data_IF_026707357411
#
_entry.id   IF_026707357411
#
_cell.length_a   1.000
_cell.length_b   1.000
_cell.length_c   1.000
_cell.angle_alpha   90.00
_cell.angle_beta   90.00
_cell.angle_gamma   90.00
#
_symmetry.space_group_name_H-M   'P 1'
#
loop_
_entity.id
_entity.type
_entity.pdbx_description
1 polymer ?
#
# COMPACT_ATOMS: atom_id res chain seq x y z
N UNK A 1 5.09 16.67 -4.61
CA UNK A 1 5.86 15.40 -5.79
C UNK A 1 5.79 14.48 -5.38
N UNK A 2 5.11 13.38 -6.05
CA UNK A 2 4.42 11.73 -5.54
C UNK A 2 5.67 11.08 -6.24
N UNK A 3 5.99 11.03 -7.30
CA UNK A 3 7.02 10.61 -8.73
C UNK A 3 8.34 11.51 -8.98
N UNK A 4 9.22 10.85 -8.98
CA UNK A 4 10.37 10.51 -9.93
C UNK A 4 10.30 10.88 -10.76
N UNK A 5 11.03 11.67 -11.85
CA UNK A 5 11.15 12.15 -13.21
C UNK A 5 10.97 10.69 -13.51
N UNK A 6 11.03 9.68 -13.23
CA UNK A 6 11.07 8.44 -13.96
C UNK A 6 9.76 7.49 -13.50
N UNK A 7 8.76 8.05 -13.59
CA UNK A 7 7.62 7.80 -12.53
C UNK A 7 7.52 6.55 -11.51
N UNK A 8 8.75 6.68 -10.86
CA UNK A 8 9.04 5.55 -10.15
C UNK A 8 8.48 6.59 -8.27
N UNK A 9 7.54 5.67 -8.23
CA UNK A 9 7.22 6.11 -6.49
C UNK A 9 7.84 5.88 -5.39
N UNK A 10 8.44 7.68 -4.65
CA UNK A 10 9.11 7.41 -3.88
C UNK A 10 8.99 6.68 -2.82
N UNK A 11 9.63 5.45 -2.01
CA UNK A 11 9.38 4.48 -0.83
C UNK A 11 9.17 5.27 -0.14
N UNK A 12 9.85 6.52 0.57
CA UNK A 12 9.45 7.43 1.80
C UNK A 12 7.74 7.58 1.65
N UNK A 13 7.42 8.25 0.53
CA UNK A 13 5.97 8.36 0.72
C UNK A 13 5.03 7.70 1.04
N UNK A 14 5.29 5.93 0.32
CA UNK A 14 4.77 5.26 0.36
C UNK A 14 4.37 5.11 1.62
N UNK A 15 5.42 4.62 2.20
CA UNK A 15 6.20 4.36 3.62
C UNK A 15 4.94 5.31 4.95
N UNK A 16 4.96 6.76 4.71
CA UNK A 16 4.08 7.44 5.17
C UNK A 16 2.55 7.42 5.39
N UNK A 17 2.30 7.25 3.81
CA UNK A 17 0.75 7.39 3.11
C UNK A 17 0.02 5.85 3.75
N UNK A 18 1.12 4.67 3.85
CA UNK A 18 0.36 3.30 4.16
C UNK A 18 0.42 2.89 5.49
N UNK A 19 1.46 3.69 6.40
CA UNK A 19 2.14 3.42 7.40
C UNK A 19 0.96 2.78 8.28
N UNK A 20 -0.14 3.11 8.05
CA UNK A 20 -1.26 2.61 9.59
C UNK A 20 -1.71 0.89 9.07
N UNK A 21 -1.76 0.63 7.91
CA UNK A 21 -1.93 -0.56 6.97
C UNK A 21 -0.78 -1.48 7.44
N UNK A 22 0.34 -1.27 6.60
CA UNK A 22 1.56 -1.45 7.45
C UNK A 22 1.95 -2.31 8.88
N UNK A 23 1.23 -0.87 9.51
CA UNK A 23 1.63 -1.33 11.37
C UNK A 23 0.72 -2.33 11.39
N UNK A 24 -0.21 -2.72 10.47
CA UNK A 24 -1.72 -3.19 10.96
C UNK A 24 -1.46 -4.72 10.31
N UNK A 25 -0.38 -4.56 9.17
CA UNK A 25 -0.15 -6.32 8.94
C UNK A 25 1.17 -7.19 9.62
N UNK A 26 2.06 -5.83 10.25
CA UNK A 26 2.73 -6.53 11.20
C UNK A 26 2.02 -6.63 12.64
N UNK A 27 1.20 -6.25 13.16
CA UNK A 27 0.54 -6.38 14.44
C UNK A 27 -0.97 -7.33 13.61
N UNK A 28 -1.61 -8.73 14.57
CA UNK A 28 -2.23 -9.72 14.58
C UNK A 28 -3.60 -8.87 14.56
N UNK A 29 -3.26 -7.84 13.76
CA UNK A 29 -4.79 -7.56 13.64
C UNK A 29 -5.85 -7.68 12.35
N UNK A 30 -6.77 -7.79 12.55
CA UNK A 30 -7.87 -8.87 10.98
C UNK A 30 -8.26 -7.23 10.18
N UNK A 31 -8.07 -6.59 10.81
CA UNK A 31 -8.97 -5.00 9.81
C UNK A 31 -7.66 -3.64 10.13
N UNK A 32 -7.97 -3.18 9.21
CA UNK A 32 -7.29 -1.84 9.16
C UNK A 32 -7.87 -1.02 8.21
N UNK A 33 -7.79 0.33 8.69
CA UNK A 33 -8.29 1.23 8.10
C UNK A 33 -7.84 2.29 7.46
N UNK A 34 -7.74 3.01 6.27
CA UNK A 34 -7.12 3.64 5.78
C UNK A 34 -7.69 5.56 5.18
N UNK A 35 -7.54 6.20 5.43
CA UNK A 35 -7.96 7.43 5.18
C UNK A 35 -6.37 8.36 4.13
N UNK A 36 -6.51 8.05 3.34
CA UNK A 36 -5.56 8.97 2.39
C UNK A 36 -5.70 10.13 1.20
N UNK A 37 -5.09 10.74 1.12
CA UNK A 37 -5.46 12.17 0.10
C UNK A 37 -5.25 11.69 -1.22
N UNK A 38 -5.46 11.40 -2.16
CA UNK A 38 -4.47 10.67 -3.30
C UNK A 38 -4.69 12.66 -4.53
N UNK A 39 -3.77 12.59 -5.18
CA UNK A 39 -3.51 13.34 -6.30
C UNK A 39 -3.95 13.13 -7.49
N UNK A 40 -4.84 12.91 -7.99
CA UNK A 40 -5.05 12.75 -9.79
C UNK A 40 -4.38 13.28 -10.49
N UNK A 41 -4.06 12.63 -11.47
CA UNK A 41 -3.13 13.00 -12.78
C UNK A 41 -3.83 14.13 -13.42
N UNK A 42 -5.19 14.24 -13.75
CA UNK A 42 -5.52 16.26 -13.39
C UNK A 42 -5.62 17.26 -13.28
N UNK A 43 -4.78 16.50 -11.47
CA UNK A 43 -4.98 18.07 -10.57
C UNK A 43 -6.17 17.66 -9.19
N UNK A 44 -6.75 17.06 -9.68
CA UNK A 44 -8.18 16.77 -8.51
C UNK A 44 -7.37 16.04 -7.54
N UNK A 45 -7.89 16.65 -5.99
CA UNK A 45 -7.37 15.93 -4.67
C UNK A 45 -9.07 15.07 -4.17
N UNK A 46 -8.90 13.84 -4.30
CA UNK A 46 -9.66 12.44 -3.90
C UNK A 46 -9.43 11.91 -2.52
N UNK A 47 -10.02 12.36 -1.90
CA UNK A 47 -10.24 10.92 -0.30
C UNK A 47 -10.38 10.02 -0.41
N UNK A 48 -9.58 9.26 -0.36
CA UNK A 48 -9.83 7.48 -0.45
C UNK A 48 -9.90 6.84 1.14
N UNK A 49 -11.01 6.71 1.66
CA UNK A 49 -11.42 5.75 3.32
C UNK A 49 -11.55 4.69 2.24
N UNK A 50 -11.46 3.93 3.07
CA UNK A 50 -11.49 2.31 2.79
C UNK A 50 -11.04 1.64 3.94
N UNK A 51 -12.00 0.60 4.51
CA UNK A 51 -12.11 -0.41 5.67
C UNK A 51 -11.41 -2.02 4.75
N UNK A 52 -10.52 -2.40 4.99
CA UNK A 52 -9.71 -3.57 4.58
C UNK A 52 -9.69 -4.52 5.48
N UNK A 53 -9.83 -6.22 5.60
CA UNK A 53 -9.62 -7.19 6.04
C UNK A 53 -8.16 -7.58 5.50
N UNK A 54 -7.39 -8.02 6.71
CA UNK A 54 -6.47 -8.73 6.31
C UNK A 54 -6.32 -9.91 6.37
N UNK A 55 -5.70 -10.71 5.12
CA UNK A 55 -5.93 -12.33 5.18
C UNK A 55 -4.80 -12.53 4.85
N UNK A 56 -4.25 -13.84 5.69
CA UNK A 56 -3.04 -14.64 5.35
C UNK A 56 -3.19 -15.48 4.12
N UNK A 57 -2.11 -15.48 3.81
CA UNK A 57 -2.12 -16.33 2.02
C UNK A 57 -1.73 -17.45 2.84
N UNK A 58 -2.37 -18.27 1.91
CA UNK A 58 -2.14 -19.87 1.64
C UNK A 58 -0.49 -20.26 1.17
N UNK A 59 -0.14 -20.57 1.39
CA UNK A 59 1.48 -21.08 1.12
C UNK A 59 1.41 -21.95 -0.07
N UNK A 60 1.96 -21.10 -1.24
CA UNK A 60 1.71 -21.67 -2.41
C UNK A 60 3.39 -22.41 -3.01
N UNK A 61 3.69 -23.34 -2.79
CA UNK A 61 5.13 -23.79 -2.99
C UNK A 61 5.52 -23.32 -4.30
N UNK A 62 6.34 -22.20 -4.10
CA UNK A 62 7.34 -21.44 -4.83
C UNK A 62 8.04 -22.58 -5.48
N UNK A 63 7.62 -22.72 -7.28
CA UNK A 63 8.76 -23.70 -7.90
C UNK A 63 9.54 -22.74 -8.29
N UNK A 64 11.10 -23.04 -7.46
CA UNK A 64 12.09 -22.35 -8.25
C UNK A 64 12.51 -22.35 -9.58
N UNK A 65 12.46 -21.37 -10.08
CA UNK A 65 13.20 -21.20 -11.46
C UNK A 65 14.64 -21.09 -11.87
N UNK A 66 14.88 -22.54 -12.33
CA UNK A 66 15.93 -23.03 -12.99
C UNK A 66 17.07 -21.45 -13.33
N UNK A 67 18.60 -21.89 -12.75
CA UNK A 67 19.70 -21.30 -13.70
C UNK A 67 19.59 -20.58 -15.28
#
# INVERSE_FOLDING_TARGET
MELTRTRKVRRSVVNKRYKPLIDALYKDVKTANINTEVTYEDGRKGKIKASMEIREIIKTKNKKKTK
#
